data_IF_923328924387
#
_entry.id   IF_923328924387
#
_cell.length_a   1.000
_cell.length_b   1.000
_cell.length_c   1.000
_cell.angle_alpha   90.00
_cell.angle_beta   90.00
_cell.angle_gamma   90.00
#
_symmetry.space_group_name_H-M   'P 1'
#
loop_
_entity.id
_entity.type
_entity.pdbx_description
1 polymer ?
#
# COMPACT_ATOMS: atom_id res chain seq x y z
N UNK A 1 -39.41 1.43 -26.14
CA UNK A 1 -40.15 3.40 -26.74
C UNK A 1 -40.54 3.53 -25.16
N UNK A 2 -40.70 4.92 -24.99
CA UNK A 2 -41.66 5.25 -24.01
C UNK A 2 -42.78 6.35 -24.39
N UNK A 3 -43.61 6.26 -23.92
CA UNK A 3 -44.85 6.84 -24.46
C UNK A 3 -45.56 7.74 -22.81
N UNK A 4 -45.59 9.17 -23.03
CA UNK A 4 -45.91 9.74 -22.36
C UNK A 4 -47.55 10.37 -22.29
N UNK A 5 -47.96 11.08 -21.38
CA UNK A 5 -49.62 10.86 -21.02
C UNK A 5 -49.58 12.20 -21.96
N UNK A 6 -49.12 13.15 -22.43
CA UNK A 6 -48.75 14.16 -23.92
C UNK A 6 -48.90 13.86 -24.63
N UNK A 7 -49.30 12.58 -25.31
CA UNK A 7 -48.83 11.77 -26.22
C UNK A 7 -47.49 11.65 -26.94
N UNK A 8 -46.33 12.36 -26.39
CA UNK A 8 -44.82 12.32 -26.49
C UNK A 8 -44.13 11.07 -26.63
N UNK A 9 -43.95 10.51 -28.11
CA UNK A 9 -43.26 9.13 -27.80
C UNK A 9 -41.69 9.32 -27.72
N UNK A 10 -40.63 8.68 -27.44
CA UNK A 10 -39.20 8.11 -27.00
C UNK A 10 -39.03 7.18 -27.46
N UNK A 11 -38.14 7.00 -28.77
CA UNK A 11 -37.61 5.79 -29.14
C UNK A 11 -36.09 5.47 -28.62
N UNK A 12 -36.16 4.43 -28.04
CA UNK A 12 -34.89 3.97 -27.38
C UNK A 12 -33.86 2.51 -28.33
N UNK A 13 -33.58 3.38 -29.49
CA UNK A 13 -32.87 1.99 -30.42
C UNK A 13 -31.58 1.62 -29.98
N UNK A 14 -31.74 -0.12 -29.99
CA UNK A 14 -30.65 -0.62 -29.79
C UNK A 14 -30.08 -1.66 -30.90
N UNK A 15 -28.74 -2.04 -31.20
CA UNK A 15 -28.33 -3.29 -31.86
C UNK A 15 -29.13 -4.44 -30.91
N UNK A 16 -29.59 -5.53 -32.23
CA UNK A 16 -29.97 -6.70 -32.14
C UNK A 16 -28.55 -7.60 -31.45
N UNK A 17 -28.83 -8.47 -30.33
CA UNK A 17 -27.88 -9.06 -29.45
C UNK A 17 -28.67 -10.72 -29.88
N UNK A 18 -27.59 -11.46 -30.56
CA UNK A 18 -27.85 -12.60 -31.02
C UNK A 18 -27.45 -13.92 -29.50
N UNK A 19 -28.51 -13.78 -28.66
CA UNK A 19 -28.08 -14.65 -27.41
C UNK A 19 -29.21 -15.36 -26.97
N UNK A 20 -29.18 -16.56 -26.77
CA UNK A 20 -30.05 -17.44 -25.98
C UNK A 20 -30.33 -16.67 -24.13
N UNK A 21 -29.93 -16.11 -24.18
CA UNK A 21 -30.13 -15.49 -22.59
C UNK A 21 -30.61 -14.70 -22.06
N UNK A 22 -32.07 -14.48 -22.85
CA UNK A 22 -33.07 -13.32 -22.86
C UNK A 22 -34.34 -13.65 -21.68
N UNK A 23 -34.08 -15.05 -20.93
CA UNK A 23 -34.67 -15.10 -19.90
C UNK A 23 -35.06 -14.02 -18.58
N UNK A 24 -36.40 -13.37 -18.46
CA UNK A 24 -36.09 -12.44 -16.89
C UNK A 24 -35.94 -10.91 -17.57
N UNK A 25 -35.82 -10.73 -18.67
CA UNK A 25 -35.67 -9.36 -19.56
C UNK A 25 -36.28 -8.44 -19.20
N UNK A 26 -37.92 -8.54 -19.58
CA UNK A 26 -39.03 -7.81 -19.23
C UNK A 26 -38.99 -7.53 -17.59
N UNK A 27 -39.12 -8.60 -16.34
CA UNK A 27 -38.58 -8.14 -15.31
C UNK A 27 -37.57 -7.26 -14.39
N UNK A 28 -36.48 -7.43 -15.35
CA UNK A 28 -34.92 -6.63 -15.14
C UNK A 28 -35.07 -5.36 -15.47
N UNK A 29 -36.05 -5.41 -16.62
CA UNK A 29 -35.65 -3.56 -17.57
C UNK A 29 -37.00 -3.38 -16.46
N UNK A 30 -38.03 -3.84 -15.80
CA UNK A 30 -38.38 -2.97 -15.39
C UNK A 30 -38.56 -2.60 -13.84
N UNK A 31 -37.36 -3.54 -13.13
CA UNK A 31 -37.07 -3.32 -11.54
C UNK A 31 -35.69 -2.09 -11.87
N UNK A 32 -34.82 -2.39 -12.77
CA UNK A 32 -34.39 -1.06 -12.87
C UNK A 32 -34.82 0.18 -13.39
N UNK A 33 -35.62 -0.14 -14.11
CA UNK A 33 -36.58 1.64 -14.16
C UNK A 33 -37.38 1.69 -12.72
N UNK A 34 -37.65 0.85 -12.21
CA UNK A 34 -38.59 1.11 -10.51
C UNK A 34 -37.17 2.07 -9.77
N UNK A 35 -35.87 1.25 -10.13
CA UNK A 35 -34.69 1.87 -8.98
C UNK A 35 -34.20 3.02 -9.36
N UNK A 36 -34.38 3.15 -10.66
CA UNK A 36 -33.99 4.64 -11.22
C UNK A 36 -34.97 5.94 -11.08
N UNK A 37 -36.47 5.58 -10.75
CA UNK A 37 -37.24 6.49 -10.15
C UNK A 37 -36.96 6.28 -8.76
N UNK A 38 -36.87 5.21 -7.61
CA UNK A 38 -36.61 5.46 -6.47
C UNK A 38 -35.52 6.35 -6.31
N UNK A 39 -34.33 7.26 -7.10
CA UNK A 39 -33.19 7.83 -7.04
C UNK A 39 -33.99 9.13 -7.27
N UNK A 40 -35.00 9.14 -7.68
CA UNK A 40 -35.28 10.63 -8.09
C UNK A 40 -34.64 11.07 -9.34
N UNK A 41 -34.27 9.87 -10.27
CA UNK A 41 -33.85 10.04 -11.88
C UNK A 41 -35.54 10.55 -12.75
N UNK A 42 -35.45 11.41 -13.46
CA UNK A 42 -36.94 11.52 -14.61
C UNK A 42 -36.87 10.41 -15.38
N UNK A 43 -38.40 10.04 -15.40
CA UNK A 43 -38.77 8.37 -16.29
C UNK A 43 -37.89 8.30 -17.60
N UNK A 44 -37.62 9.32 -18.31
CA UNK A 44 -36.86 9.01 -19.59
C UNK A 44 -35.47 8.84 -19.13
N UNK A 45 -34.53 9.30 -18.28
CA UNK A 45 -33.78 9.19 -17.23
C UNK A 45 -33.57 7.39 -17.09
N UNK A 46 -34.54 7.37 -16.04
CA UNK A 46 -34.65 5.64 -15.37
C UNK A 46 -35.11 4.70 -16.43
N UNK A 47 -35.97 5.02 -17.76
CA UNK A 47 -36.08 4.52 -19.02
C UNK A 47 -34.75 4.00 -19.55
N UNK A 48 -33.94 4.88 -19.64
CA UNK A 48 -32.75 4.86 -20.61
C UNK A 48 -31.92 3.86 -20.14
N UNK A 49 -31.36 4.10 -18.49
CA UNK A 49 -30.72 3.42 -17.79
C UNK A 49 -31.44 1.74 -17.38
N UNK A 50 -32.37 2.05 -17.65
CA UNK A 50 -32.81 0.35 -17.28
C UNK A 50 -32.87 -0.51 -18.59
N UNK A 51 -32.73 0.31 -19.78
CA UNK A 51 -32.57 -0.15 -21.42
C UNK A 51 -31.35 -0.66 -21.60
N UNK A 52 -30.34 0.48 -20.52
CA UNK A 52 -28.31 0.00 -21.11
C UNK A 52 -28.52 -1.08 -20.41
N UNK A 53 -29.13 -1.32 -18.79
CA UNK A 53 -28.57 -2.30 -17.56
C UNK A 53 -29.05 -3.70 -18.57
N UNK A 54 -29.81 -3.31 -19.18
CA UNK A 54 -30.72 -4.84 -19.90
C UNK A 54 -29.87 -5.43 -20.81
N UNK A 55 -29.81 -4.04 -21.48
CA UNK A 55 -28.76 -4.78 -22.99
C UNK A 55 -27.46 -5.23 -22.62
N UNK A 56 -26.91 -4.71 -21.78
CA UNK A 56 -25.33 -4.74 -21.55
C UNK A 56 -25.49 -6.11 -20.99
N UNK A 57 -26.55 -6.80 -20.13
CA UNK A 57 -26.64 -8.25 -19.21
C UNK A 57 -26.79 -8.87 -20.29
N UNK A 58 -27.72 -8.97 -21.22
CA UNK A 58 -27.77 -9.95 -22.41
C UNK A 58 -26.38 -10.34 -22.81
N UNK A 59 -25.35 -9.09 -23.42
CA UNK A 59 -24.63 -9.00 -23.85
C UNK A 59 -23.25 -9.63 -23.01
N UNK A 60 -23.46 -9.38 -22.02
CA UNK A 60 -22.64 -10.40 -21.32
C UNK A 60 -23.08 -11.61 -20.12
N UNK A 61 -23.91 -12.13 -21.22
CA UNK A 61 -24.51 -13.46 -20.43
C UNK A 61 -23.44 -14.44 -20.65
N UNK A 62 -23.31 -15.34 -19.75
CA UNK A 62 -22.84 -16.50 -19.97
C UNK A 62 -23.99 -17.60 -19.84
N UNK A 63 -23.88 -18.29 -21.00
CA UNK A 63 -24.96 -19.25 -21.88
C UNK A 63 -25.12 -20.42 -20.49
N UNK A 64 -26.09 -20.62 -19.74
CA UNK A 64 -26.25 -21.82 -19.27
C UNK A 64 -27.79 -22.01 -19.43
N UNK A 65 -27.85 -24.08 -19.26
CA UNK A 65 -28.81 -24.83 -19.74
C UNK A 65 -28.89 -24.90 -21.17
N UNK A 66 -29.58 -25.49 -21.50
CA UNK A 66 -29.97 -25.78 -22.61
C UNK A 66 -31.05 -25.34 -23.87
N UNK A 67 -31.71 -24.14 -23.13
CA UNK A 67 -32.71 -23.35 -23.24
C UNK A 67 -32.56 -21.92 -23.13
N UNK A 68 -33.47 -21.15 -22.67
CA UNK A 68 -33.26 -19.79 -22.86
C UNK A 68 -32.72 -19.47 -21.38
N UNK A 69 -31.54 -19.08 -21.45
CA UNK A 69 -30.90 -18.92 -20.02
C UNK A 69 -31.25 -17.48 -19.20
N UNK A 70 -30.46 -17.05 -18.27
CA UNK A 70 -30.85 -15.87 -17.66
C UNK A 70 -29.98 -14.90 -18.28
N UNK A 71 -29.83 -13.62 -18.21
CA UNK A 71 -29.22 -12.59 -18.46
C UNK A 71 -28.28 -12.37 -17.30
N UNK A 72 -26.97 -11.75 -17.64
CA UNK A 72 -25.97 -11.77 -16.44
C UNK A 72 -26.51 -9.87 -15.48
N UNK A 73 -27.08 -10.40 -14.66
CA UNK A 73 -27.24 -8.84 -13.79
C UNK A 73 -26.36 -8.79 -12.65
N UNK A 74 -24.60 -9.68 -12.79
CA UNK A 74 -23.58 -8.44 -11.81
C UNK A 74 -22.79 -8.07 -13.22
N UNK A 75 -23.15 -7.74 -14.21
CA UNK A 75 -22.36 -7.61 -15.13
C UNK A 75 -22.01 -6.01 -15.11
N UNK A 76 -22.53 -5.16 -13.73
CA UNK A 76 -22.31 -4.05 -13.61
C UNK A 76 -21.62 -3.73 -12.07
N UNK A 77 -21.25 -5.21 -11.39
CA UNK A 77 -20.87 -5.33 -10.02
C UNK A 77 -19.41 -5.42 -10.46
N UNK A 78 -18.78 -4.73 -9.81
CA UNK A 78 -17.18 -4.51 -9.72
C UNK A 78 -16.59 -5.38 -8.57
N UNK A 79 -16.05 -5.87 -8.52
CA UNK A 79 -14.89 -7.00 -7.38
C UNK A 79 -14.49 -6.20 -7.00
N UNK A 80 -14.44 -6.00 -5.68
CA UNK A 80 -13.96 -5.09 -4.35
C UNK A 80 -12.89 -5.99 -4.43
N UNK A 81 -11.54 -5.58 -4.63
CA UNK A 81 -10.03 -6.05 -4.57
C UNK A 81 -9.71 -6.12 -2.88
N UNK A 82 -10.16 -4.69 -2.30
CA UNK A 82 -9.59 -4.06 -1.21
C UNK A 82 -10.87 -4.48 -0.31
N UNK A 83 -10.45 -4.71 1.03
CA UNK A 83 -11.89 -4.69 1.55
C UNK A 83 -12.39 -3.27 2.40
N UNK A 84 -13.27 -3.00 2.94
CA UNK A 84 -13.47 -1.44 3.49
C UNK A 84 -12.57 -1.36 5.47
N UNK A 85 -12.69 -0.28 5.45
CA UNK A 85 -12.23 0.13 7.12
C UNK A 85 -13.41 0.00 8.22
N UNK A 86 -12.78 -0.85 8.79
CA UNK A 86 -14.68 -1.15 10.28
C UNK A 86 -13.97 -0.93 11.28
N UNK A 87 -14.61 -0.61 12.08
CA UNK A 87 -14.01 -0.24 13.93
C UNK A 87 -13.33 -1.20 14.08
N UNK A 88 -13.32 -2.42 14.18
CA UNK A 88 -12.58 -3.66 14.17
C UNK A 88 -11.36 -3.85 13.38
N UNK A 89 -11.53 -3.49 12.01
CA UNK A 89 -10.04 -3.67 11.39
C UNK A 89 -9.51 -2.10 10.42
N UNK A 90 -8.92 -0.88 11.07
CA UNK A 90 -8.86 0.34 10.47
C UNK A 90 -7.98 0.27 9.08
N UNK A 91 -7.35 -1.00 8.99
CA UNK A 91 -6.53 -0.64 7.77
C UNK A 91 -6.24 -1.88 7.45
N UNK A 92 -7.78 -2.92 7.06
CA UNK A 92 -7.99 -3.84 5.66
C UNK A 92 -6.66 -3.99 4.70
N UNK A 93 -6.62 -3.21 4.30
CA UNK A 93 -5.43 -3.58 3.03
C UNK A 93 -4.31 -3.66 3.35
N UNK A 94 -3.59 -2.87 4.36
CA UNK A 94 -2.28 -2.83 5.05
C UNK A 94 -2.32 -4.29 5.47
N UNK A 95 -3.32 -5.00 5.92
CA UNK A 95 -3.37 -5.90 6.83
C UNK A 95 -3.35 -6.89 6.12
N UNK A 96 -3.98 -6.91 4.73
CA UNK A 96 -3.85 -7.98 3.53
C UNK A 96 -2.56 -8.13 3.09
N UNK A 97 -1.94 -7.23 2.69
CA UNK A 97 -0.65 -6.80 2.31
C UNK A 97 0.59 -7.46 3.07
N UNK A 98 0.54 -7.82 4.68
CA UNK A 98 1.07 -8.13 5.08
C UNK A 98 1.27 -9.76 5.23
N UNK A 99 -0.06 -9.78 5.64
CA UNK A 99 -0.84 -11.11 5.39
C UNK A 99 -0.25 -12.25 4.32
N UNK A 100 -0.32 -11.60 3.22
CA UNK A 100 -0.19 -12.00 1.65
C UNK A 100 1.34 -12.59 1.94
N UNK A 101 2.41 -11.54 2.24
CA UNK A 101 3.79 -12.38 2.40
C UNK A 101 3.90 -12.06 4.13
N UNK A 102 3.39 -13.21 4.66
CA UNK A 102 3.45 -13.01 6.32
C UNK A 102 4.99 -13.25 6.49
N UNK A 103 5.42 -14.76 6.14
CA UNK A 103 6.41 -15.49 6.13
C UNK A 103 7.96 -14.59 5.42
N UNK A 104 7.69 -14.07 4.60
CA UNK A 104 9.09 -12.79 4.11
C UNK A 104 8.93 -11.82 4.92
N UNK A 105 8.07 -10.70 5.60
CA UNK A 105 7.38 -9.87 6.39
C UNK A 105 7.95 -10.03 7.45
N UNK A 106 7.38 -11.36 8.20
CA UNK A 106 8.47 -12.38 9.60
C UNK A 106 10.16 -12.17 9.50
N UNK A 107 10.47 -12.49 8.70
CA UNK A 107 11.91 -12.71 8.17
C UNK A 107 12.44 -11.28 7.90
N UNK A 108 12.04 -10.33 7.88
CA UNK A 108 12.28 -8.81 7.78
C UNK A 108 12.24 -8.06 9.21
N UNK A 109 11.04 -8.46 9.83
CA UNK A 109 10.92 -7.66 11.20
C UNK A 109 11.19 -8.18 12.34
N UNK A 110 11.72 -9.71 12.26
CA UNK A 110 12.12 -10.34 13.15
C UNK A 110 13.37 -11.28 12.98
N UNK A 111 14.28 -10.32 11.69
CA UNK A 111 15.48 -10.63 11.61
C UNK A 111 16.82 -10.83 12.29
N UNK A 112 17.79 -11.76 11.89
CA UNK A 112 18.88 -11.88 13.07
C UNK A 112 19.00 -10.78 13.36
N UNK A 113 19.56 -10.07 12.62
CA UNK A 113 20.07 -8.72 12.49
C UNK A 113 19.24 -8.04 14.31
N UNK A 114 18.14 -8.18 13.81
CA UNK A 114 17.25 -7.12 14.84
C UNK A 114 17.14 -8.15 16.32
N UNK A 115 16.93 -9.20 16.25
CA UNK A 115 17.07 -10.38 17.48
C UNK A 115 18.48 -10.31 18.31
N UNK A 116 19.54 -9.91 17.29
CA UNK A 116 21.17 -9.64 17.92
C UNK A 116 21.13 -7.96 18.66
N UNK A 117 20.24 -7.22 17.78
CA UNK A 117 20.37 -5.92 18.26
C UNK A 117 19.36 -6.38 19.78
N UNK A 118 18.33 -6.77 19.48
CA UNK A 118 17.38 -6.61 20.86
C UNK A 118 17.73 -7.32 21.96
N UNK A 119 18.65 -8.20 22.06
CA UNK A 119 19.80 -8.89 22.71
C UNK A 119 20.74 -8.39 23.31
N UNK A 120 21.22 -6.89 22.71
CA UNK A 120 22.22 -6.20 22.85
C UNK A 120 23.67 -6.48 22.63
N UNK A 121 23.94 -7.61 21.44
CA UNK A 121 25.19 -8.35 21.40
C UNK A 121 25.36 -8.39 19.91
N UNK A 122 24.40 -7.81 19.12
CA UNK A 122 24.61 -7.44 18.10
C UNK A 122 26.37 -6.66 17.39
N UNK A 123 26.93 -7.43 16.80
CA UNK A 123 28.44 -6.44 16.54
C UNK A 123 28.53 -5.06 16.10
N UNK A 124 29.19 -4.55 16.55
CA UNK A 124 29.61 -3.00 16.17
C UNK A 124 29.67 -2.98 14.79
N UNK A 125 30.42 -3.15 14.25
CA UNK A 125 31.14 -3.27 12.82
C UNK A 125 29.84 -3.12 11.93
N UNK A 126 28.69 -4.47 12.65
CA UNK A 126 27.65 -4.14 11.88
C UNK A 126 26.71 -3.56 11.73
N UNK A 127 26.23 -2.85 12.55
CA UNK A 127 25.54 -1.80 12.86
C UNK A 127 26.29 -0.04 12.29
N UNK A 128 27.31 -0.54 12.74
CA UNK A 128 28.03 0.68 11.47
C UNK A 128 27.93 0.96 10.54
N UNK A 129 27.97 -0.61 9.80
CA UNK A 129 27.66 -0.94 8.16
C UNK A 129 26.55 -0.01 8.07
N UNK A 130 25.69 -1.02 8.65
CA UNK A 130 24.40 -1.13 8.57
C UNK A 130 23.67 1.15 8.45
N UNK A 131 24.67 1.64 9.56
CA UNK A 131 23.63 3.32 9.65
C UNK A 131 24.86 3.80 8.72
N UNK A 132 25.61 3.10 7.96
CA UNK A 132 26.31 4.04 6.98
C UNK A 132 25.75 3.73 5.46
N UNK A 133 25.46 2.58 5.45
CA UNK A 133 24.20 2.37 4.18
C UNK A 133 23.11 3.72 4.31
N UNK A 134 22.06 2.82 5.27
CA UNK A 134 21.10 3.84 5.37
C UNK A 134 21.37 5.07 5.24
N UNK A 135 22.62 5.89 5.77
CA UNK A 135 22.86 7.44 5.45
C UNK A 135 22.31 7.37 3.92
N UNK A 136 23.19 6.45 2.52
CA UNK A 136 22.31 6.35 1.42
C UNK A 136 21.48 6.30 1.06
N UNK A 137 20.89 4.93 1.64
CA UNK A 137 19.49 5.00 1.67
C UNK A 137 18.62 6.27 1.70
N UNK A 138 18.58 6.33 2.74
CA UNK A 138 17.78 7.83 2.90
C UNK A 138 17.66 8.99 1.80
N UNK A 139 18.99 9.08 1.44
CA UNK A 139 18.84 10.16 -0.20
C UNK A 139 17.91 9.63 -0.97
N UNK A 140 17.87 8.39 -1.50
CA UNK A 140 16.56 7.42 -2.36
C UNK A 140 15.21 7.95 -1.93
N UNK A 141 15.18 7.82 -0.68
CA UNK A 141 14.19 7.73 0.28
C UNK A 141 13.72 9.06 0.39
N UNK A 142 14.40 10.15 0.37
CA UNK A 142 13.94 11.88 0.48
C UNK A 142 13.52 11.83 -1.27
N UNK A 143 14.47 11.27 -2.11
CA UNK A 143 14.07 12.11 -3.58
C UNK A 143 12.35 11.10 -3.90
N UNK A 144 11.78 9.31 -3.45
CA UNK A 144 11.27 9.04 -3.60
C UNK A 144 9.78 9.68 -2.60
N UNK A 145 10.02 10.00 -1.65
CA UNK A 145 8.78 11.48 -1.34
C UNK A 145 9.27 12.56 -1.85
N UNK A 146 9.71 13.62 -2.39
CA UNK A 146 10.24 14.40 -3.88
C UNK A 146 9.11 13.99 -5.01
N UNK A 147 9.19 12.81 -5.64
CA UNK A 147 8.40 12.50 -6.66
C UNK A 147 7.21 11.82 -5.84
N UNK A 148 6.91 11.81 -4.67
CA UNK A 148 5.67 11.72 -4.04
C UNK A 148 5.18 12.86 -4.27
N UNK A 149 5.29 14.33 -3.65
CA UNK A 149 5.24 15.33 -3.98
C UNK A 149 4.50 15.97 -5.21
N UNK A 150 5.96 15.49 -6.15
CA UNK A 150 5.02 16.15 -7.51
C UNK A 150 4.34 15.18 -7.88
N UNK A 151 3.80 14.14 -7.72
CA UNK A 151 2.35 13.50 -8.27
C UNK A 151 0.93 13.40 -7.41
N UNK A 152 1.18 14.38 -6.20
CA UNK A 152 0.53 14.49 -4.98
C UNK A 152 -0.30 15.88 -5.63
N UNK A 153 -1.76 15.86 -5.85
CA UNK A 153 -2.86 17.00 -6.41
C UNK A 153 -3.41 17.84 -5.47
N UNK A 154 -2.85 17.94 -3.83
CA UNK A 154 -3.77 18.69 -3.06
C UNK A 154 -2.51 18.86 -2.31
N UNK A 155 -2.83 20.13 -1.68
CA UNK A 155 -1.80 21.07 -0.37
C UNK A 155 -1.33 19.98 0.38
N UNK A 156 -2.36 19.15 1.25
CA UNK A 156 -2.16 18.69 2.48
C UNK A 156 -0.96 17.37 1.67
N UNK A 157 -1.20 16.86 0.68
CA UNK A 157 -0.65 15.56 0.29
C UNK A 157 0.87 16.06 0.04
N UNK A 158 1.10 16.99 -0.57
CA UNK A 158 1.96 18.22 -0.79
C UNK A 158 2.73 18.24 0.40
N UNK A 159 1.97 18.74 1.62
CA UNK A 159 2.95 19.42 2.58
C UNK A 159 3.45 17.57 3.60
N UNK A 160 2.82 17.17 3.48
CA UNK A 160 2.71 15.51 4.00
C UNK A 160 3.84 15.12 3.63
N UNK A 161 4.00 15.26 2.53
CA UNK A 161 5.34 14.55 1.54
C UNK A 161 6.16 15.11 2.10
N UNK A 162 6.46 16.86 1.94
CA UNK A 162 7.68 17.15 2.28
C UNK A 162 7.99 17.31 3.54
N UNK A 163 7.07 17.51 4.57
CA UNK A 163 7.62 17.08 5.42
C UNK A 163 8.12 15.61 6.39
N UNK A 164 7.89 14.87 5.47
CA UNK A 164 8.66 13.52 5.65
C UNK A 164 10.25 13.99 5.03
N UNK A 165 10.47 14.40 3.95
CA UNK A 165 11.77 14.79 3.45
C UNK A 165 12.87 15.62 4.65
N UNK A 166 11.46 16.64 5.00
CA UNK A 166 12.36 17.17 6.31
C UNK A 166 12.59 16.44 7.56
N UNK A 167 11.90 15.42 7.83
CA UNK A 167 12.51 14.85 9.04
C UNK A 167 13.22 14.22 8.39
N UNK A 168 13.57 13.40 7.12
CA UNK A 168 14.94 12.26 6.97
C UNK A 168 16.23 13.64 6.87
N UNK A 169 15.85 14.30 6.45
CA UNK A 169 17.16 15.97 6.31
C UNK A 169 17.66 15.32 8.42
N UNK A 170 16.64 15.77 8.74
CA UNK A 170 16.81 15.89 10.41
C UNK A 170 17.53 14.08 11.26
N UNK A 171 16.81 13.38 10.29
CA UNK A 171 17.26 12.09 11.14
C UNK A 171 18.86 11.70 10.20
N UNK A 172 19.37 12.14 9.23
CA UNK A 172 20.98 12.18 8.55
C UNK A 172 21.53 13.03 9.63
N UNK A 173 21.17 14.45 10.35
CA UNK A 173 21.61 14.90 11.28
C UNK A 173 22.21 13.92 12.54
N UNK A 174 21.10 13.00 13.24
CA UNK A 174 21.21 12.59 14.33
C UNK A 174 22.16 11.29 13.91
N UNK A 175 21.78 10.90 12.46
CA UNK A 175 23.28 9.52 12.53
C UNK A 175 24.46 9.77 12.71
N UNK A 176 24.73 11.18 11.83
CA UNK A 176 26.13 11.66 11.73
C UNK A 176 26.71 11.81 13.35
N UNK A 177 25.85 12.60 14.47
CA UNK A 177 26.26 12.80 16.06
C UNK A 177 25.80 11.38 16.48
N UNK A 178 25.05 10.15 16.30
CA UNK A 178 25.57 8.84 16.66
C UNK A 178 26.69 8.42 16.16
N UNK A 179 26.98 8.26 14.59
CA UNK A 179 28.23 7.62 14.64
C UNK A 179 29.40 8.10 15.04
N UNK A 180 29.36 9.78 15.02
CA UNK A 180 30.51 10.36 15.62
C UNK A 180 30.63 9.53 16.97
N UNK A 181 29.95 9.30 17.79
CA UNK A 181 30.08 8.40 19.07
C UNK A 181 31.08 7.02 19.32
N UNK A 182 30.88 6.57 18.02
CA UNK A 182 31.48 5.41 17.38
C UNK A 182 33.18 6.06 16.56
N UNK A 183 33.48 7.12 16.33
CA UNK A 183 34.44 7.31 15.40
C UNK A 183 34.11 7.54 14.20
N UNK A 184 33.36 7.67 13.84
CA UNK A 184 32.90 8.01 12.00
C UNK A 184 32.91 9.26 11.74
N UNK A 185 33.32 10.02 10.76
CA UNK A 185 33.33 11.14 10.54
C UNK A 185 31.98 11.07 9.39
N UNK A 186 32.04 12.25 9.35
CA UNK A 186 31.14 13.16 8.49
C UNK A 186 31.61 12.41 6.75
N UNK A 187 32.98 12.87 6.81
CA UNK A 187 33.38 12.57 5.68
C UNK A 187 32.99 11.25 5.02
N UNK A 188 33.54 10.47 6.13
CA UNK A 188 33.98 8.63 5.71
C UNK A 188 32.61 8.63 5.79
N UNK A 189 31.02 9.17 6.48
CA UNK A 189 29.40 8.51 5.84
C UNK A 189 29.47 8.97 4.65
N UNK A 190 29.99 10.05 3.83
CA UNK A 190 29.58 10.76 2.35
C UNK A 190 30.03 9.73 1.41
N UNK A 191 31.98 9.62 1.71
CA UNK A 191 32.46 8.38 1.17
C UNK A 191 32.34 6.81 0.91
N UNK A 192 31.36 6.80 1.92
CA UNK A 192 31.38 5.48 2.03
C UNK A 192 31.11 4.78 0.42
N UNK A 193 31.33 4.06 0.10
CA UNK A 193 30.68 3.21 -1.35
C UNK A 193 29.19 2.44 -0.52
N UNK A 194 28.23 2.66 -1.81
CA UNK A 194 27.01 2.06 -1.80
C UNK A 194 26.71 0.11 -1.57
N UNK A 195 26.39 -0.47 -0.98
CA UNK A 195 27.14 -1.81 -1.15
C UNK A 195 25.37 -1.86 -2.37
N UNK A 196 25.79 -3.70 -2.95
CA UNK A 196 24.49 -3.61 -3.84
C UNK A 196 23.53 -3.68 -3.37
N UNK A 197 22.69 -4.26 -1.89
CA UNK A 197 21.62 -3.75 -1.62
C UNK A 197 20.80 -2.35 -1.35
N UNK A 198 21.87 -1.40 -0.94
CA UNK A 198 21.08 -0.29 -0.91
C UNK A 198 20.79 0.29 -2.42
N UNK A 199 22.20 0.11 -3.54
CA UNK A 199 21.92 0.51 -4.73
C UNK A 199 20.45 -0.20 -5.26
N UNK A 200 20.37 -1.73 -5.04
CA UNK A 200 19.35 -2.26 -5.56
C UNK A 200 17.70 -1.47 -5.25
N UNK A 201 17.69 -1.29 -3.76
CA UNK A 201 16.87 -0.69 -2.84
C UNK A 201 16.15 0.74 -3.44
N UNK A 202 17.34 1.39 -3.60
CA UNK A 202 17.18 2.75 -3.55
C UNK A 202 16.30 2.96 -5.36
N UNK A 203 17.62 2.12 -6.19
CA UNK A 203 17.18 2.04 -7.12
C UNK A 203 15.67 1.64 -7.95
N UNK A 204 15.40 0.50 -6.91
CA UNK A 204 13.75 -0.03 -7.42
C UNK A 204 12.73 1.05 -6.64
N UNK A 205 12.81 1.79 -5.74
CA UNK A 205 12.37 2.77 -4.89
C UNK A 205 12.13 4.20 -5.82
N UNK A 206 13.14 4.37 -6.65
CA UNK A 206 13.21 5.35 -7.39
C UNK A 206 12.20 5.03 -8.89
N UNK A 207 12.62 3.67 -9.31
CA UNK A 207 12.12 3.08 -10.53
C UNK A 207 10.45 3.43 -10.34
N UNK A 208 9.74 2.74 -9.08
CA UNK A 208 8.77 2.81 -9.22
C UNK A 208 8.08 4.24 -8.95
N UNK A 209 9.18 5.43 -8.25
CA UNK A 209 8.59 6.73 -7.86
C UNK A 209 8.41 7.23 -9.49
N UNK A 210 8.75 7.00 -10.41
CA UNK A 210 9.31 6.96 -11.64
C UNK A 210 7.74 6.55 -12.34
N UNK A 211 7.14 5.49 -12.30
CA UNK A 211 6.25 4.69 -12.90
C UNK A 211 4.80 5.94 -12.99
N UNK A 212 3.57 5.64 -13.55
CA UNK A 212 2.20 6.29 -13.35
C UNK A 212 1.38 5.68 -11.97
N UNK A 213 1.91 5.22 -11.07
CA UNK A 213 0.88 4.70 -10.26
C UNK A 213 1.38 4.96 -9.12
N UNK A 214 0.95 6.18 -8.34
CA UNK A 214 1.34 7.08 -7.19
C UNK A 214 0.74 5.93 -5.93
N UNK A 215 0.15 4.94 -5.91
CA UNK A 215 -0.55 3.94 -4.57
C UNK A 215 1.07 2.91 -5.04
N UNK A 216 1.76 2.20 -6.11
CA UNK A 216 2.62 1.89 -6.16
C UNK A 216 3.98 2.13 -4.93
N UNK A 217 4.05 3.75 -5.09
CA UNK A 217 5.07 4.63 -4.62
C UNK A 217 4.63 4.57 -3.26
N UNK A 218 3.51 5.05 -2.94
CA UNK A 218 2.92 4.69 -1.67
C UNK A 218 3.35 3.70 -0.84
N UNK A 219 3.57 2.36 -1.42
CA UNK A 219 3.48 1.20 -0.84
C UNK A 219 4.78 1.36 -0.55
N UNK A 220 5.46 1.09 -1.58
CA UNK A 220 7.11 1.19 -1.64
C UNK A 220 7.39 1.99 -0.33
N UNK A 221 7.18 2.80 0.22
CA UNK A 221 8.12 4.17 1.05
C UNK A 221 7.23 3.43 1.96
N UNK A 222 6.04 2.92 2.27
CA UNK A 222 5.21 2.39 3.45
C UNK A 222 6.10 0.90 3.93
N UNK A 223 6.72 0.02 3.08
CA UNK A 223 7.44 -1.38 3.55
C UNK A 223 8.63 -0.70 4.60
N UNK A 224 9.26 0.46 4.51
CA UNK A 224 10.50 0.67 5.15
C UNK A 224 9.33 1.33 6.20
N UNK A 225 8.92 2.20 6.63
CA UNK A 225 8.33 3.27 6.86
C UNK A 225 8.01 1.90 8.60
N UNK A 226 6.55 0.77 8.03
CA UNK A 226 5.62 0.31 9.06
C UNK A 226 6.54 -0.85 9.26
N UNK A 227 7.86 -1.35 8.67
CA UNK A 227 8.88 -2.47 8.82
C UNK A 227 9.15 -1.59 10.28
N UNK A 228 10.32 -1.00 10.28
CA UNK A 228 10.83 -0.14 11.16
C UNK A 228 10.29 0.04 12.57
N UNK A 229 8.89 0.10 12.37
CA UNK A 229 7.76 1.01 13.40
C UNK A 229 7.58 -0.60 13.84
N UNK A 230 7.11 -1.11 13.18
CA UNK A 230 7.09 -3.26 13.32
C UNK A 230 8.18 -3.37 14.31
N UNK A 231 9.68 -3.37 14.00
CA UNK A 231 10.30 -4.07 14.55
C UNK A 231 11.13 -3.18 15.83
N UNK A 232 10.75 -2.04 15.87
CA UNK A 232 10.64 -0.85 17.14
C UNK A 232 9.68 -1.68 18.31
N UNK A 233 8.29 -1.90 18.20
CA UNK A 233 7.68 -2.75 18.85
C UNK A 233 7.47 -3.69 19.17
N UNK A 234 8.02 -4.93 17.96
CA UNK A 234 8.18 -6.55 18.35
C UNK A 234 9.57 -6.13 19.21
N UNK A 235 10.48 -5.36 19.53
CA UNK A 235 11.47 -5.92 20.93
C UNK A 235 10.86 -5.18 22.04
N UNK A 236 10.31 -4.57 21.95
CA UNK A 236 9.84 -3.54 22.98
C UNK A 236 9.09 -4.66 23.77
N UNK A 237 7.69 -5.92 22.82
CA UNK A 237 7.11 -6.56 23.05
C UNK A 237 7.76 -7.86 23.43
N UNK A 238 9.00 -7.69 23.30
CA UNK A 238 9.73 -9.32 23.66
C UNK A 238 10.13 -9.22 24.61
N UNK A 239 10.85 -8.15 24.91
CA UNK A 239 11.80 -7.48 26.33
C UNK A 239 10.82 -7.29 27.48
N UNK A 240 9.29 -7.48 26.85
CA UNK A 240 8.44 -7.45 28.50
C UNK A 240 8.10 -9.12 28.59
N UNK A 241 8.49 -10.11 28.12
CA UNK A 241 7.94 -11.12 28.16
C UNK A 241 9.31 -12.00 29.06
N UNK A 242 8.90 -13.11 30.37
CA UNK A 242 9.93 -13.08 31.20
C UNK A 242 10.88 -13.94 30.71
N UNK A 243 12.00 -14.16 31.06
CA UNK A 243 12.98 -15.31 30.33
C UNK A 243 13.45 -14.86 28.58
N UNK A 244 12.86 -13.55 28.44
CA UNK A 244 13.20 -13.23 27.14
C UNK A 244 15.09 -12.85 26.88
N UNK A 245 15.25 -13.63 25.78
CA UNK A 245 16.58 -12.86 25.58
C UNK A 245 16.82 -10.93 24.92
N UNK A 246 15.70 -10.56 24.91
CA UNK A 246 15.97 -9.41 24.52
C UNK A 246 16.25 -8.28 25.92
N UNK A 247 16.84 -7.94 26.11
CA UNK A 247 17.19 -6.54 27.05
C UNK A 247 17.22 -4.93 26.85
N UNK A 248 16.50 -4.11 27.29
CA UNK A 248 16.59 -2.61 27.07
C UNK A 248 17.11 -1.96 28.17
N UNK A 249 17.60 -2.97 29.28
CA UNK A 249 18.47 -2.13 30.46
C UNK A 249 19.78 -2.52 29.81
N UNK A 250 20.55 -1.25 30.01
CA UNK A 250 21.99 -1.81 29.22
C UNK A 250 22.44 -1.83 27.70
N UNK A 251 21.35 -2.34 27.16
CA UNK A 251 21.41 -2.15 25.64
C UNK A 251 22.18 -1.15 24.66
N UNK A 252 23.51 -1.38 24.22
CA UNK A 252 24.12 -0.06 23.45
C UNK A 252 23.42 0.60 22.34
N UNK A 253 22.02 -0.27 22.10
CA UNK A 253 21.02 0.22 20.94
C UNK A 253 19.85 0.53 21.22
N UNK A 254 19.75 0.67 22.42
CA UNK A 254 18.22 1.53 23.20
C UNK A 254 18.08 2.59 22.60
N UNK A 255 18.50 3.36 22.19
CA UNK A 255 17.97 4.96 21.80
C UNK A 255 17.55 4.73 19.89
N UNK A 256 18.07 3.65 19.48
CA UNK A 256 17.91 3.17 18.08
C UNK A 256 16.12 2.97 18.60
N UNK A 257 15.87 1.67 19.03
CA UNK A 257 14.72 0.90 19.67
C UNK A 257 13.99 1.99 20.24
N UNK A 258 14.21 2.93 20.89
CA UNK A 258 13.53 3.89 21.35
C UNK A 258 12.91 4.86 20.59
N UNK A 259 13.76 5.15 19.51
CA UNK A 259 13.26 6.15 18.23
C UNK A 259 11.79 5.50 17.71
N UNK A 260 12.46 4.30 16.64
CA UNK A 260 11.84 3.55 16.02
C UNK A 260 10.26 2.89 16.54
N UNK A 261 10.25 2.57 18.26
CA UNK A 261 8.79 2.06 18.58
C UNK A 261 8.21 3.43 19.52
N UNK A 262 8.70 4.42 19.94
CA UNK A 262 8.43 6.23 20.29
C UNK A 262 6.98 6.49 20.22
N UNK A 263 6.17 7.17 20.64
CA UNK A 263 5.09 7.88 20.21
C UNK A 263 4.91 9.11 18.60
N UNK A 264 6.43 9.31 18.46
CA UNK A 264 6.46 10.16 17.07
C UNK A 264 6.43 9.24 16.09
N UNK A 265 7.52 8.69 15.98
CA UNK A 265 7.61 7.34 14.90
C UNK A 265 6.09 6.30 14.61
N UNK A 266 5.51 5.80 15.75
CA UNK A 266 4.42 5.28 15.55
C UNK A 266 3.23 5.93 14.93
N UNK A 267 3.10 7.39 15.10
CA UNK A 267 2.44 8.54 14.55
C UNK A 267 2.54 8.47 13.40
N UNK A 268 3.67 8.86 12.85
CA UNK A 268 3.91 8.54 11.35
C UNK A 268 3.54 7.39 10.42
N UNK A 269 3.45 6.46 11.28
CA UNK A 269 3.59 4.74 10.68
C UNK A 269 1.83 5.03 11.12
N UNK A 270 1.03 5.15 11.65
CA UNK A 270 -0.57 5.49 11.80
C UNK A 270 -0.78 6.17 10.65
N UNK A 271 -0.53 7.71 10.19
CA UNK A 271 -0.53 8.71 9.28
C UNK A 271 0.08 7.37 8.02
N UNK A 272 0.81 7.32 7.99
CA UNK A 272 1.32 6.32 6.46
C UNK A 272 0.12 5.25 6.09
N UNK A 273 -0.23 4.51 7.15
CA UNK A 273 -1.64 3.66 6.85
C UNK A 273 -2.83 4.46 6.41
N UNK A 274 -3.03 5.21 7.25
CA UNK A 274 -4.42 6.38 6.90
C UNK A 274 -4.58 6.57 5.37
N UNK A 275 -3.26 6.82 5.21
CA UNK A 275 -2.90 7.67 3.71
C UNK A 275 -3.14 6.40 2.42
N UNK A 276 -2.81 5.44 2.56
CA UNK A 276 -2.63 4.41 1.48
C UNK A 276 -4.31 3.86 1.84
N UNK A 277 -4.76 3.65 2.90
CA UNK A 277 -6.00 2.96 3.06
C UNK A 277 -7.35 3.81 2.07
N UNK A 278 -7.06 5.41 2.62
CA UNK A 278 -7.62 6.22 1.60
C UNK A 278 -7.79 6.10 0.36
N UNK A 279 -6.10 6.22 -0.18
CA UNK A 279 -6.07 6.47 -1.63
C UNK A 279 -6.16 5.15 -2.53
N UNK A 280 -6.43 3.97 -1.82
CA UNK A 280 -6.32 2.74 -2.36
C UNK A 280 -7.65 2.29 -1.89
N UNK A 281 -8.82 3.15 -1.28
CA UNK A 281 -10.20 3.17 -1.59
C UNK A 281 -10.87 4.43 -2.52
N UNK A 282 -9.72 5.50 -2.32
CA UNK A 282 -10.46 6.03 -3.77
C UNK A 282 -10.17 5.99 -5.41
N UNK A 283 -9.49 5.23 -5.26
CA UNK A 283 -9.03 4.64 -6.88
C UNK A 283 -8.88 3.06 -6.77
N UNK A 284 -9.86 2.08 -6.42
CA UNK A 284 -9.78 0.72 -6.32
C UNK A 284 -9.18 -0.17 -6.96
N UNK A 285 -8.24 -1.32 -7.34
CA UNK A 285 -7.38 -1.50 -7.91
C UNK A 285 -8.33 -2.73 -8.92
N UNK A 286 -8.07 -3.05 -10.09
CA UNK A 286 -8.74 -4.13 -10.78
C UNK A 286 -8.02 -5.66 -10.30
N UNK A 287 -8.51 -6.64 -10.28
CA UNK A 287 -7.47 -7.87 -9.96
C UNK A 287 -5.93 -7.74 -10.66
N UNK A 288 -5.96 -7.38 -11.41
CA UNK A 288 -4.62 -7.12 -12.52
C UNK A 288 -3.73 -6.16 -11.55
N UNK A 289 -4.21 -5.21 -11.29
CA UNK A 289 -3.44 -3.95 -10.76
C UNK A 289 -3.36 -4.17 -9.28
N UNK A 290 -3.91 -5.40 -8.79
CA UNK A 290 -3.69 -5.31 -7.41
C UNK A 290 -2.87 -6.43 -7.15
N UNK A 291 -2.63 -7.57 -7.91
CA UNK A 291 -1.64 -8.70 -8.10
C UNK A 291 -0.02 -7.64 -8.28
N UNK A 292 -0.01 -6.45 -9.01
CA UNK A 292 1.12 -5.42 -8.92
C UNK A 292 1.40 -4.80 -7.75
N UNK A 293 0.30 -4.72 -7.23
CA UNK A 293 0.64 -3.93 -5.73
C UNK A 293 1.28 -5.19 -5.12
N UNK A 294 0.38 -5.90 -4.67
CA UNK A 294 1.15 -7.33 -3.88
C UNK A 294 2.60 -7.57 -4.22
N UNK A 295 3.06 -7.55 -5.75
CA UNK A 295 4.42 -7.82 -6.11
C UNK A 295 5.24 -6.57 -5.77
N UNK A 296 5.12 -5.42 -5.91
CA UNK A 296 5.39 -4.24 -5.40
C UNK A 296 5.75 -4.26 -3.84
N UNK A 297 4.98 -4.62 -2.69
CA UNK A 297 4.99 -4.65 -1.52
C UNK A 297 6.07 -6.07 -1.35
N UNK A 298 5.38 -7.18 -1.85
CA UNK A 298 6.42 -8.07 -1.45
C UNK A 298 8.01 -7.79 -1.90
N UNK A 299 8.26 -7.42 -3.23
CA UNK A 299 9.80 -6.73 -3.36
C UNK A 299 10.14 -6.24 -2.69
N UNK A 300 10.02 -5.01 -1.95
CA UNK A 300 10.58 -3.76 -0.52
C UNK A 300 10.59 -4.74 0.26
N UNK A 301 9.53 -5.40 0.69
CA UNK A 301 9.81 -6.74 1.79
C UNK A 301 11.05 -7.50 1.81
N UNK A 302 11.51 -8.44 0.54
CA UNK A 302 12.35 -8.80 0.25
C UNK A 302 13.86 -7.71 0.22
N UNK A 303 13.82 -6.36 0.01
CA UNK A 303 15.21 -5.82 -0.26
C UNK A 303 14.86 -5.08 1.27
N UNK A 304 14.07 -4.96 1.82
CA UNK A 304 14.10 -4.50 3.38
C UNK A 304 14.75 -5.74 4.40
N UNK A 305 14.64 -7.04 3.99
CA UNK A 305 15.47 -8.17 4.40
C UNK A 305 16.73 -8.08 4.15
N UNK A 306 17.05 -7.65 2.84
CA UNK A 306 18.41 -7.42 1.78
C UNK A 306 19.44 -6.91 2.90
N UNK A 307 18.62 -5.89 3.09
CA UNK A 307 19.19 -4.61 3.40
C UNK A 307 19.51 -5.26 5.51
N UNK A 308 19.30 -5.86 6.08
CA UNK A 308 19.87 -6.44 6.93
C UNK A 308 20.80 -7.99 7.07
N UNK A 309 20.48 -8.28 5.70
CA UNK A 309 20.92 -9.28 5.56
C UNK A 309 22.74 -9.18 5.24
N UNK A 310 22.45 -7.64 4.18
CA UNK A 310 24.08 -6.67 3.94
C UNK A 310 24.52 -6.94 5.15
N UNK A 311 24.15 -5.77 6.09
CA UNK A 311 24.42 -5.42 7.67
C UNK A 311 25.61 -6.38 7.94
N UNK A 312 24.88 -8.12 8.29
CA UNK A 312 24.99 -9.67 8.64
C UNK A 312 26.42 -9.74 7.83
N UNK A 313 26.40 -9.54 6.15
CA UNK A 313 27.85 -10.15 5.46
C UNK A 313 28.89 -9.18 5.56
N UNK A 314 29.35 -8.83 6.85
CA UNK A 314 30.91 -8.55 7.03
C UNK A 314 31.76 -9.28 6.46
N UNK A 315 31.98 -9.53 5.48
CA UNK A 315 33.17 -10.78 5.06
C UNK A 315 34.58 -9.60 4.86
#
# INVERSE_FOLDING_TARGET
MLCESNGAVTILARPRIESTSTHGTGCTLSAAIACGLAQDLSLLEATKTGASYTHIGIENAVPFGKGHGPLNHLHSIAKISIPRSTPSNLYPFTKLLIQENLVIWKDYVEHDFVKRLAQGVLARESFVHFVKQDYHYLKYYACAYGLLAAKSTTFPAIESATRTILNVLHEIGTHTTFCARFGITADELESTEESAATMAYGGYLLDIGLQDDTIKLLMALLACLLGYGEVGLWIKKEAAKPGSLAKLEGNPYLHWIEDYSGPEYQKAVRLGMETIEVCAMADPPSPARYKEWCEVWRKCTKLEKGFWDMAMQMS
#
